data_IF_026955074355
#
_entry.id   IF_026955074355
#
_cell.length_a   1.000
_cell.length_b   1.000
_cell.length_c   1.000
_cell.angle_alpha   90.00
_cell.angle_beta   90.00
_cell.angle_gamma   90.00
#
_symmetry.space_group_name_H-M   'P 1'
#
loop_
_entity.id
_entity.type
_entity.pdbx_description
1 polymer ?
#
# COMPACT_ATOMS: atom_id res chain seq x y z
N UNK A 1 4.44 -10.93 12.33
CA UNK A 1 4.94 -9.43 12.15
C UNK A 1 6.62 -9.49 12.90
N UNK A 2 7.15 -8.92 12.40
CA UNK A 2 8.47 -8.39 13.21
C UNK A 2 8.37 -8.23 14.38
N UNK A 3 9.62 -7.95 14.95
CA UNK A 3 9.68 -7.74 16.39
C UNK A 3 9.68 -6.02 16.61
N UNK A 4 10.08 -5.47 15.99
CA UNK A 4 9.83 -4.02 16.06
C UNK A 4 8.13 -3.60 15.57
N UNK A 5 7.57 -4.49 14.65
CA UNK A 5 6.08 -4.36 15.01
C UNK A 5 5.48 -3.06 16.04
N UNK A 6 5.22 -1.99 16.44
CA UNK A 6 4.11 -1.38 17.03
C UNK A 6 3.19 -1.87 18.01
N UNK A 7 3.11 -2.32 19.20
CA UNK A 7 2.22 -2.75 20.29
C UNK A 7 0.96 -2.53 19.98
N UNK A 8 0.27 -1.52 19.24
CA UNK A 8 -1.12 -1.11 19.43
C UNK A 8 -1.62 -2.03 17.79
N UNK A 9 -0.82 -2.43 16.79
CA UNK A 9 -1.21 -3.33 15.81
C UNK A 9 -0.83 -4.73 16.13
N UNK A 10 -0.66 -5.28 16.91
CA UNK A 10 -0.18 -6.60 17.98
C UNK A 10 -1.44 -6.50 19.03
N UNK A 11 -1.82 -5.68 19.38
CA UNK A 11 -2.81 -5.90 20.62
C UNK A 11 -4.22 -5.46 19.65
N UNK A 12 -4.60 -4.89 18.36
CA UNK A 12 -5.39 -4.92 17.93
C UNK A 12 -5.65 -6.21 16.88
N UNK A 13 -4.87 -6.66 16.62
CA UNK A 13 -5.02 -8.14 15.93
C UNK A 13 -5.29 -9.42 16.95
N UNK A 14 -4.99 -9.22 18.57
CA UNK A 14 -5.04 -9.97 19.54
C UNK A 14 -6.92 -9.91 20.02
N UNK A 15 -6.81 -8.83 19.93
CA UNK A 15 -8.33 -8.56 20.00
C UNK A 15 -9.47 -9.11 19.48
N UNK A 16 -9.04 -9.19 18.09
CA UNK A 16 -10.25 -10.09 17.14
C UNK A 16 -10.02 -12.15 17.42
N UNK A 17 -9.40 -12.09 18.18
CA UNK A 17 -8.73 -13.27 18.70
C UNK A 17 -8.15 -14.25 17.68
N UNK A 18 -7.05 -13.22 17.24
CA UNK A 18 -6.08 -14.15 16.04
C UNK A 18 -4.77 -14.21 16.52
N UNK A 19 -3.60 -15.27 16.58
CA UNK A 19 -2.97 -16.06 17.06
C UNK A 19 -1.69 -14.69 16.37
N UNK A 20 -0.62 -13.96 17.04
CA UNK A 20 0.19 -13.21 16.46
C UNK A 20 1.69 -13.72 16.77
N UNK A 21 2.54 -14.17 15.90
CA UNK A 21 3.80 -14.79 15.99
C UNK A 21 4.69 -13.57 15.75
N UNK A 22 5.50 -13.04 16.67
CA UNK A 22 6.61 -12.26 15.98
C UNK A 22 7.82 -12.93 15.96
N UNK A 23 8.47 -12.62 14.80
CA UNK A 23 9.85 -13.29 14.39
C UNK A 23 10.40 -11.92 13.55
N UNK A 24 11.81 -12.20 13.58
CA UNK A 24 12.78 -11.91 12.73
C UNK A 24 12.90 -10.41 12.51
N UNK A 25 13.65 -9.55 12.61
CA UNK A 25 14.46 -8.17 12.84
C UNK A 25 13.69 -7.45 11.59
N UNK A 26 13.60 -7.57 10.42
CA UNK A 26 12.73 -7.11 9.13
C UNK A 26 11.72 -7.97 8.46
N UNK A 27 10.99 -7.43 7.75
CA UNK A 27 10.28 -7.73 6.90
C UNK A 27 9.93 -8.58 6.08
N UNK A 28 11.26 -9.13 5.63
CA UNK A 28 11.60 -10.41 4.41
C UNK A 28 11.49 -11.31 5.75
N UNK A 29 12.86 -11.28 6.72
CA UNK A 29 12.35 -12.66 8.05
C UNK A 29 11.32 -13.21 8.08
N UNK A 30 10.45 -11.81 8.36
CA UNK A 30 9.16 -11.86 9.09
C UNK A 30 8.20 -12.57 7.73
N UNK A 31 8.20 -12.66 6.36
CA UNK A 31 7.71 -12.86 5.35
C UNK A 31 8.13 -14.48 5.26
N UNK A 32 9.48 -14.21 5.08
CA UNK A 32 9.76 -16.07 4.70
C UNK A 32 9.34 -16.89 6.04
N UNK A 33 9.35 -16.24 7.35
CA UNK A 33 8.91 -17.71 8.35
C UNK A 33 7.20 -17.91 8.39
N UNK A 34 6.48 -16.86 7.61
CA UNK A 34 5.33 -16.80 7.60
C UNK A 34 4.71 -18.27 6.15
N UNK A 35 5.55 -17.93 5.00
CA UNK A 35 5.54 -18.85 3.96
C UNK A 35 6.05 -20.55 4.57
N UNK A 36 6.85 -20.40 5.44
CA UNK A 36 7.12 -21.68 6.02
C UNK A 36 6.05 -21.92 6.53
N UNK A 37 5.92 -21.34 7.73
CA UNK A 37 4.56 -21.37 8.35
C UNK A 37 3.37 -22.13 7.82
N UNK A 38 2.81 -21.11 6.64
CA UNK A 38 2.09 -21.49 6.02
C UNK A 38 2.10 -23.11 5.38
N UNK A 39 3.10 -23.18 4.56
CA UNK A 39 3.33 -24.60 4.24
C UNK A 39 3.35 -25.67 5.11
N UNK A 40 4.10 -25.51 6.30
CA UNK A 40 3.72 -26.72 6.97
C UNK A 40 2.64 -27.00 7.97
N UNK A 41 1.60 -25.93 8.10
CA UNK A 41 0.36 -26.34 8.42
C UNK A 41 -0.84 -25.66 7.52
N UNK A 42 -0.25 -26.21 6.28
CA UNK A 42 -1.63 -26.51 5.47
C UNK A 42 -2.56 -24.78 5.35
N UNK A 43 -1.91 -23.52 5.96
CA UNK A 43 -2.26 -22.21 5.73
C UNK A 43 -2.73 -21.56 4.33
N UNK A 44 -3.42 -20.72 4.56
CA UNK A 44 -3.36 -19.60 3.16
C UNK A 44 -2.88 -18.66 3.45
N UNK A 45 -1.47 -18.34 2.84
CA UNK A 45 -0.58 -16.93 3.05
C UNK A 45 -1.57 -16.02 1.93
N UNK A 46 -1.74 -15.05 2.66
CA UNK A 46 -2.24 -13.87 2.02
C UNK A 46 -1.63 -12.82 2.15
N UNK A 47 -0.89 -12.62 1.10
CA UNK A 47 0.38 -11.39 0.56
C UNK A 47 -0.09 -10.16 0.90
N UNK A 48 0.28 -9.08 1.86
CA UNK A 48 -0.19 -7.71 2.25
C UNK A 48 -0.23 -7.10 0.92
N UNK A 49 0.03 -7.28 -0.51
CA UNK A 49 -0.23 -6.15 -1.70
C UNK A 49 -0.07 -6.89 -3.19
N UNK A 50 0.56 -7.84 -3.17
CA UNK A 50 1.27 -8.30 -4.19
C UNK A 50 0.47 -9.70 -5.02
N UNK A 51 -0.68 -9.57 -5.29
CA UNK A 51 -1.57 -10.78 -5.51
C UNK A 51 -3.06 -10.26 -5.87
N UNK A 52 -3.40 -10.89 -6.97
CA UNK A 52 -4.30 -10.15 -7.79
C UNK A 52 -5.78 -10.35 -6.92
N UNK A 53 -6.42 -10.85 -6.12
CA UNK A 53 -7.43 -11.44 -5.18
C UNK A 53 -7.59 -9.74 -4.08
N UNK A 54 -5.89 -9.94 -3.31
CA UNK A 54 -5.85 -8.99 -2.73
C UNK A 54 -6.31 -7.37 -3.04
N UNK A 55 -5.74 -7.10 -4.75
CA UNK A 55 -5.71 -5.76 -5.45
C UNK A 55 -7.04 -5.77 -5.99
N UNK A 56 -7.67 -6.55 -6.35
CA UNK A 56 -9.41 -6.54 -6.19
C UNK A 56 -9.88 -6.21 -5.34
N UNK A 57 -9.85 -6.99 -3.95
CA UNK A 57 -10.64 -6.15 -2.81
C UNK A 57 -10.16 -4.98 -2.79
N UNK A 58 -9.62 -3.95 -3.30
CA UNK A 58 -8.88 -2.78 -2.81
C UNK A 58 -9.53 -1.91 -3.75
N UNK A 59 -9.67 -2.67 -5.23
CA UNK A 59 -10.97 -1.94 -5.77
C UNK A 59 -11.91 -1.85 -5.41
N UNK A 60 -12.47 -2.15 -4.68
CA UNK A 60 -13.64 -1.82 -4.20
C UNK A 60 -14.04 -0.18 -3.84
N UNK A 61 -12.58 0.26 -2.68
CA UNK A 61 -12.95 1.40 -2.06
C UNK A 61 -12.45 2.63 -3.68
N UNK A 62 -12.39 2.06 -4.91
CA UNK A 62 -12.70 2.88 -6.10
C UNK A 62 -13.94 2.77 -6.33
N UNK A 63 -14.68 1.78 -6.45
CA UNK A 63 -16.11 2.30 -6.74
C UNK A 63 -17.17 2.60 -5.52
N UNK A 64 -16.30 2.48 -4.64
CA UNK A 64 -17.70 3.47 -3.18
C UNK A 64 -16.88 4.87 -3.23
N UNK A 65 -15.58 5.03 -3.85
CA UNK A 65 -15.32 6.41 -3.84
C UNK A 65 -16.57 7.26 -5.03
N UNK A 66 -16.70 6.50 -5.93
CA UNK A 66 -17.44 7.24 -7.46
C UNK A 66 -18.77 6.78 -6.96
N UNK A 67 -19.04 5.81 -6.56
CA UNK A 67 -20.69 6.27 -6.10
C UNK A 67 -21.12 7.03 -4.68
N UNK A 68 -19.76 7.05 -3.92
CA UNK A 68 -20.26 8.62 -2.88
C UNK A 68 -20.17 10.12 -3.88
N UNK A 69 -18.94 10.00 -4.54
CA UNK A 69 -18.20 11.27 -5.18
C UNK A 69 -18.73 11.17 -6.93
N UNK A 70 -20.47 11.83 -7.52
CA UNK A 70 -20.64 11.49 -8.94
C UNK A 70 -19.51 12.14 -9.44
N UNK A 71 -18.87 13.54 -8.88
CA UNK A 71 -18.23 14.48 -10.03
C UNK A 71 -16.51 14.55 -9.62
N UNK A 72 -15.86 14.01 -9.04
CA UNK A 72 -14.65 13.60 -8.76
C UNK A 72 -13.27 13.75 -10.31
N UNK A 73 -12.99 14.99 -9.89
CA UNK A 73 -11.86 14.88 -11.41
C UNK A 73 -10.62 14.79 -11.05
N UNK A 74 -9.89 14.10 -9.51
CA UNK A 74 -8.89 13.54 -9.00
C UNK A 74 -9.45 12.81 -8.11
N UNK A 75 -8.15 11.60 -7.65
CA UNK A 75 -8.65 10.70 -6.68
C UNK A 75 -6.78 10.58 -6.42
N UNK A 76 -6.03 10.70 -5.44
CA UNK A 76 -5.35 10.76 -5.01
C UNK A 76 -4.90 9.40 -3.92
N UNK A 77 -4.03 8.31 -3.90
CA UNK A 77 -4.03 7.56 -2.98
C UNK A 77 -2.38 7.46 -2.87
N UNK A 78 -2.54 7.05 -1.65
CA UNK A 78 -0.85 7.18 -1.09
C UNK A 78 -0.36 5.18 -1.10
N UNK A 79 0.83 5.38 -1.49
CA UNK A 79 1.65 4.35 -2.23
C UNK A 79 2.44 3.79 -1.34
N UNK A 80 2.84 2.46 -1.06
CA UNK A 80 3.93 1.65 -0.15
C UNK A 80 4.11 0.49 -1.05
N UNK A 81 3.73 -0.74 -1.11
CA UNK A 81 3.89 -1.67 -1.98
C UNK A 81 2.77 -1.66 -3.52
N UNK A 82 1.84 -1.11 -3.15
CA UNK A 82 1.00 -0.76 -4.50
C UNK A 82 -0.32 -1.42 -4.83
N UNK A 83 -0.51 -2.16 -3.55
CA UNK A 83 -1.84 -2.81 -3.61
C UNK A 83 -3.17 -2.37 -4.10
N UNK A 84 -3.05 -1.10 -2.70
CA UNK A 84 -4.39 -0.31 -2.85
C UNK A 84 -4.79 0.67 -3.84
N UNK A 85 -3.20 1.64 -4.71
CA UNK A 85 -3.25 2.30 -5.98
C UNK A 85 -3.04 1.55 -6.93
N UNK A 86 -3.28 0.17 -7.25
CA UNK A 86 -3.40 -0.80 -8.33
C UNK A 86 -5.22 -0.78 -8.31
N UNK A 87 -5.56 -1.58 -7.12
CA UNK A 87 -6.80 -1.86 -6.89
C UNK A 87 -7.99 -0.71 -7.31
N UNK A 88 -7.48 0.41 -7.06
CA UNK A 88 -8.10 2.09 -6.65
C UNK A 88 -8.23 2.58 -8.53
N UNK A 89 -6.90 2.33 -8.94
CA UNK A 89 -6.76 3.01 -10.10
C UNK A 89 -7.18 1.62 -11.24
N UNK A 90 -7.16 0.65 -11.24
CA UNK A 90 -7.91 -0.26 -12.36
C UNK A 90 -9.60 0.06 -12.62
N UNK A 91 -9.81 0.38 -11.13
CA UNK A 91 -11.43 0.71 -10.73
C UNK A 91 -11.72 1.29 -11.48
N UNK A 92 -11.18 2.57 -10.97
CA UNK A 92 -11.66 4.13 -11.63
C UNK A 92 -11.10 3.94 -12.77
N UNK A 93 -10.53 3.81 -13.32
CA UNK A 93 -9.81 3.88 -15.10
C UNK A 93 -11.24 2.86 -15.68
N UNK A 94 -11.78 2.33 -15.58
CA UNK A 94 -12.51 1.09 -15.60
C UNK A 94 -14.02 2.07 -16.09
N UNK A 95 -13.93 2.55 -14.64
CA UNK A 95 -15.70 3.30 -14.54
C UNK A 95 -15.85 4.61 -15.42
N UNK A 96 -14.72 5.65 -15.36
CA UNK A 96 -14.60 6.64 -15.79
C UNK A 96 -12.89 6.89 -16.65
N UNK A 97 -12.36 6.91 -17.43
CA UNK A 97 -11.60 6.79 -17.85
C UNK A 97 -10.82 8.44 -17.49
N UNK A 98 -11.35 9.33 -17.57
CA UNK A 98 -11.38 10.81 -17.19
C UNK A 98 -10.67 11.76 -16.22
N UNK A 99 -11.10 10.68 -14.86
CA UNK A 99 -10.99 10.88 -13.53
C UNK A 99 -9.11 10.37 -13.89
N UNK A 100 -8.32 11.39 -13.12
CA UNK A 100 -7.39 11.25 -13.00
C UNK A 100 -6.69 11.06 -11.39
N UNK A 101 -5.63 9.57 -11.66
CA UNK A 101 -5.48 9.23 -10.56
C UNK A 101 -4.21 9.32 -10.15
N UNK A 102 -3.60 9.56 -8.86
CA UNK A 102 -2.50 10.24 -8.70
C UNK A 102 -1.85 9.15 -7.46
N UNK A 103 -0.34 8.90 -7.89
CA UNK A 103 0.00 8.30 -6.76
C UNK A 103 0.72 9.14 -5.82
N UNK A 104 1.01 9.39 -4.94
CA UNK A 104 1.66 9.52 -3.32
C UNK A 104 2.23 9.15 -2.79
N UNK A 105 3.58 9.26 -2.45
CA UNK A 105 4.46 8.47 -1.66
C UNK A 105 5.43 9.48 -0.82
N UNK A 106 6.05 9.05 -0.14
CA UNK A 106 7.20 9.55 1.26
C UNK A 106 8.40 9.58 -0.01
N UNK A 107 9.10 10.90 0.27
CA UNK A 107 10.27 11.28 -0.78
C UNK A 107 10.87 10.58 -0.63
N UNK A 108 11.43 9.73 0.94
CA UNK A 108 12.60 8.45 1.23
C UNK A 108 12.06 7.40 0.94
N UNK A 109 10.62 6.79 0.41
CA UNK A 109 9.78 5.85 0.21
C UNK A 109 9.41 5.43 -1.49
N UNK A 110 9.71 6.61 -2.09
CA UNK A 110 9.24 6.53 -3.73
C UNK A 110 9.43 5.23 -4.49
N UNK A 111 9.51 3.99 -4.01
CA UNK A 111 9.67 3.21 -4.71
C UNK A 111 9.01 2.85 -6.00
N UNK A 112 7.80 2.76 -5.64
CA UNK A 112 6.98 2.88 -7.54
C UNK A 112 6.98 3.85 -8.36
N UNK A 113 7.16 5.12 -7.74
CA UNK A 113 7.69 6.16 -8.84
C UNK A 113 9.20 5.76 -9.81
N UNK A 114 10.13 5.82 -8.60
CA UNK A 114 11.48 5.04 -9.04
C UNK A 114 11.09 3.91 -9.97
N UNK A 115 10.58 2.96 -9.96
CA UNK A 115 9.99 1.42 -10.59
C UNK A 115 9.31 2.41 -12.07
N UNK A 116 8.65 3.10 -12.23
CA UNK A 116 7.75 3.80 -13.24
C UNK A 116 8.83 4.34 -13.87
N UNK A 117 9.86 5.18 -13.27
CA UNK A 117 11.23 5.75 -14.35
C UNK A 117 12.02 4.96 -14.83
N UNK A 118 11.86 3.78 -13.97
CA UNK A 118 13.26 2.85 -15.08
C UNK A 118 12.11 2.14 -15.90
N UNK A 119 11.06 1.99 -15.94
CA UNK A 119 10.53 0.21 -16.58
C UNK A 119 10.62 -0.80 -16.00
N UNK A 120 10.96 -0.93 -14.94
CA UNK A 120 11.21 -2.25 -13.67
C UNK A 120 10.69 -2.01 -12.41
N UNK A 121 10.84 -3.01 -11.96
CA UNK A 121 10.51 -2.64 -9.90
C UNK A 121 12.33 -2.61 -9.91
N UNK A 122 12.33 -1.94 -9.22
CA UNK A 122 13.50 -1.59 -8.17
C UNK A 122 13.17 -1.25 -6.44
N UNK A 123 14.62 -2.08 -5.82
CA UNK A 123 15.02 -2.10 -4.81
C UNK A 123 15.61 -0.74 -4.10
N UNK A 124 14.72 -0.08 -3.20
CA UNK A 124 15.93 1.32 -2.67
C UNK A 124 16.80 0.59 -1.30
N UNK A 125 17.61 1.19 -2.02
CA UNK A 125 19.01 1.06 -0.93
C UNK A 125 18.18 1.15 1.16
N UNK A 126 17.02 2.03 1.02
CA UNK A 126 16.47 2.00 2.47
C UNK A 126 15.49 2.89 2.42
N UNK A 127 14.55 2.52 3.72
CA UNK A 127 13.23 3.67 3.40
C UNK A 127 13.41 4.26 4.42
N UNK A 128 13.30 5.93 4.69
CA UNK A 128 13.03 6.50 6.45
C UNK A 128 11.84 7.39 6.26
N UNK A 129 11.19 7.06 6.75
CA UNK A 129 10.00 8.50 7.00
C UNK A 129 8.40 7.87 7.96
N UNK A 130 8.07 9.05 8.60
CA UNK A 130 6.97 8.72 9.65
C UNK A 130 6.08 7.71 8.70
N UNK A 131 5.59 7.47 7.87
CA UNK A 131 4.62 7.20 7.27
C UNK A 131 4.30 5.75 7.25
N UNK A 132 5.11 5.32 8.08
CA UNK A 132 5.40 3.38 8.42
C UNK A 132 4.57 2.38 7.84
N UNK A 133 3.41 2.93 6.95
CA UNK A 133 2.37 2.11 6.43
C UNK A 133 3.13 2.32 4.54
N UNK A 134 3.33 2.74 4.59
CA UNK A 134 4.02 3.30 3.45
C UNK A 134 5.54 3.19 2.70
N UNK A 135 6.03 2.97 3.59
CA UNK A 135 8.01 2.55 3.81
C UNK A 135 7.96 0.98 3.46
N UNK A 136 7.89 1.31 2.18
CA UNK A 136 7.99 -0.05 1.18
C UNK A 136 9.62 0.38 0.38
N UNK A 137 10.33 -0.60 0.48
CA UNK A 137 11.26 -0.09 -0.07
C UNK A 137 11.55 -0.99 -1.88
N UNK A 138 10.73 -1.76 -2.01
CA UNK A 138 10.23 -2.63 -3.28
C UNK A 138 9.08 -2.73 -3.14
N UNK A 139 8.17 -2.61 -4.85
CA UNK A 139 6.83 -2.72 -4.76
C UNK A 139 6.87 -3.74 -5.64
N UNK A 140 5.11 -4.38 -5.57
CA UNK A 140 5.08 -6.00 -6.14
C UNK A 140 5.01 -5.70 -7.51
N UNK A 141 5.01 -6.31 -8.23
CA UNK A 141 5.37 -6.90 -9.64
C UNK A 141 4.17 -7.23 -9.90
N UNK A 142 3.57 -7.37 -9.88
CA UNK A 142 1.57 -7.01 -10.24
C UNK A 142 1.64 -5.77 -9.77
N UNK A 143 1.44 -5.07 -8.85
CA UNK A 143 1.16 -4.14 -8.34
C UNK A 143 1.89 -3.12 -9.30
N UNK A 144 2.67 -2.91 -9.81
CA UNK A 144 3.56 -2.49 -11.17
C UNK A 144 3.35 -2.40 -12.28
N UNK A 145 3.16 -3.78 -12.25
CA UNK A 145 2.55 -3.82 -13.86
C UNK A 145 0.91 -3.31 -13.92
N UNK A 146 0.22 -3.44 -13.04
CA UNK A 146 -1.24 -2.42 -13.29
C UNK A 146 -1.12 -1.06 -13.00
N UNK A 147 -0.46 -0.37 -12.28
CA UNK A 147 -0.38 0.49 -11.83
C UNK A 147 0.62 1.82 -12.68
N UNK A 148 1.55 1.26 -13.52
CA UNK A 148 2.53 1.69 -14.52
C UNK A 148 1.40 2.62 -15.93
N UNK A 149 -0.09 1.34 -15.72
CA UNK A 149 -0.69 1.63 -17.40
C UNK A 149 -1.94 2.26 -16.89
N UNK A 150 -2.45 2.80 -15.62
CA UNK A 150 -3.66 3.14 -15.04
C UNK A 150 -3.25 4.25 -14.00
N UNK A 151 -1.92 4.71 -13.44
CA UNK A 151 -2.33 5.93 -12.58
C UNK A 151 -1.61 7.08 -13.71
N UNK A 152 -2.28 7.92 -13.47
CA UNK A 152 -1.55 9.23 -14.26
C UNK A 152 -0.25 10.03 -14.23
N UNK A 153 -0.35 10.08 -12.88
CA UNK A 153 0.87 10.70 -12.15
C UNK A 153 1.61 10.27 -10.47
N UNK A 154 2.83 10.44 -10.49
CA UNK A 154 3.07 10.26 -9.65
C UNK A 154 3.65 11.47 -8.56
N UNK A 155 3.14 11.97 -7.65
CA UNK A 155 3.74 12.48 -6.74
C UNK A 155 4.54 12.15 -5.21
N UNK A 156 5.54 13.29 -4.54
CA UNK A 156 6.11 13.00 -3.15
C UNK A 156 6.03 14.16 -2.37
N UNK A 157 5.81 13.84 -0.89
CA UNK A 157 5.81 14.62 -0.24
C UNK A 157 6.76 13.91 1.22
N UNK A 158 6.79 15.04 1.69
CA UNK A 158 8.25 15.07 2.76
C UNK A 158 7.89 14.62 4.17
N UNK A 159 8.28 14.32 4.90
CA UNK A 159 8.12 13.79 6.17
C UNK A 159 7.60 15.19 7.22
N UNK A 160 7.81 16.35 6.70
CA UNK A 160 7.44 17.84 7.22
C UNK A 160 6.46 18.01 6.76
N UNK A 161 5.37 17.53 5.31
CA UNK A 161 4.46 17.95 5.10
C UNK A 161 3.26 17.08 5.29
N UNK A 162 3.71 15.69 5.85
CA UNK A 162 2.95 15.13 6.47
C UNK A 162 1.93 15.19 7.41
N UNK A 163 2.60 15.55 8.61
CA UNK A 163 2.25 15.92 9.75
C UNK A 163 0.92 17.30 9.88
N UNK A 164 1.78 18.23 8.41
CA UNK A 164 1.01 19.17 8.49
C UNK A 164 -1.12 19.25 7.93
N UNK A 165 -0.64 18.16 7.03
CA UNK A 165 -2.35 17.31 7.07
C UNK A 165 -3.43 17.08 7.96
N UNK A 166 -2.29 16.71 8.68
CA UNK A 166 -3.41 15.68 9.85
C UNK A 166 -3.79 17.35 11.14
N UNK A 167 -3.37 18.54 11.02
CA UNK A 167 -3.48 19.84 12.17
C UNK A 167 -4.96 20.53 10.63
N UNK A 168 -4.98 20.09 9.37
CA UNK A 168 -5.88 20.64 9.08
C UNK A 168 -7.43 19.68 8.56
N UNK A 169 -7.11 18.40 8.72
CA UNK A 169 -8.28 17.77 8.65
C UNK A 169 -9.46 17.60 10.00
N UNK A 170 -10.32 18.12 9.86
CA UNK A 170 -11.14 17.49 10.88
C UNK A 170 -11.38 16.16 10.74
N UNK A 171 -11.64 14.97 11.35
CA UNK A 171 -11.44 13.59 11.40
C UNK A 171 -13.14 13.53 11.69
N UNK A 172 -14.22 12.96 11.09
CA UNK A 172 -15.23 12.91 12.12
C UNK A 172 -15.04 11.90 13.13
N UNK A 173 -15.32 12.40 14.61
CA UNK A 173 -14.76 11.60 15.72
C UNK A 173 -15.85 10.86 16.11
#
# INVERSE_FOLDING_TARGET
RDRHTPMIKVDGTLKYGAEVVLYGESFDECKDHALKLAEENDYTFIPPFDDLDVIEGQGTIGVEILSQLENADYVLVPVGGGGLIAGVSKAVKEINPEIKVIGVEPYSARSMMEAVKKGEVVKLEGVDTIADGTAVAEVGKITYDISKDSVDDWITVTDDEIPVSYTHLTLPT
#
